data_IF_394477973602
#
_entry.id   IF_394477973602
#
_cell.length_a   1.000
_cell.length_b   1.000
_cell.length_c   1.000
_cell.angle_alpha   90.00
_cell.angle_beta   90.00
_cell.angle_gamma   90.00
#
_symmetry.space_group_name_H-M   'P 1'
#
loop_
_entity.id
_entity.type
_entity.pdbx_description
1 polymer ?
#
# COMPACT_ATOMS: atom_id res chain seq x y z
N UNK A 1 -10.95 -54.13 -19.40
CA UNK A 1 -10.27 -53.28 -20.41
C UNK A 1 -10.33 -51.59 -19.45
N UNK A 2 -9.71 -51.61 -18.01
CA UNK A 2 -9.88 -50.81 -17.15
C UNK A 2 -9.42 -49.01 -18.37
N UNK A 3 -10.03 -48.39 -18.14
CA UNK A 3 -10.26 -46.92 -18.18
C UNK A 3 -9.96 -46.35 -16.96
N UNK A 4 -8.74 -46.14 -16.60
CA UNK A 4 -8.21 -45.57 -15.07
C UNK A 4 -8.47 -43.96 -15.42
N UNK A 5 -9.43 -44.01 -14.70
CA UNK A 5 -9.77 -42.32 -14.07
C UNK A 5 -8.41 -41.88 -13.05
N UNK A 6 -8.05 -40.93 -13.97
CA UNK A 6 -6.86 -40.39 -13.72
C UNK A 6 -7.48 -39.48 -12.02
N UNK A 7 -7.48 -39.93 -10.84
CA UNK A 7 -7.30 -38.67 -9.85
C UNK A 7 -6.25 -37.71 -9.75
N UNK A 8 -6.94 -36.32 -10.89
CA UNK A 8 -5.89 -35.34 -10.71
C UNK A 8 -6.46 -34.82 -8.99
N UNK A 9 -4.75 -35.45 -8.77
CA UNK A 9 -5.27 -35.01 -6.88
C UNK A 9 -4.41 -33.90 -7.17
N UNK A 10 -5.42 -32.31 -7.17
CA UNK A 10 -5.07 -31.19 -7.13
C UNK A 10 -4.18 -30.82 -5.91
N UNK A 11 -3.09 -30.30 -6.31
CA UNK A 11 -1.95 -30.21 -5.19
C UNK A 11 -2.05 -29.08 -4.43
N UNK A 12 -2.32 -29.63 -2.95
CA UNK A 12 -3.01 -28.02 -2.19
C UNK A 12 -1.74 -27.03 -2.22
N UNK A 13 -1.99 -26.53 -3.21
CA UNK A 13 -0.98 -25.31 -3.25
C UNK A 13 -1.35 -24.16 -2.18
N UNK A 14 -0.76 -24.30 -1.35
CA UNK A 14 -0.90 -23.68 -0.11
C UNK A 14 -1.41 -22.29 0.17
N UNK A 15 -2.60 -21.79 0.86
CA UNK A 15 -3.31 -20.16 0.48
C UNK A 15 -2.26 -19.33 1.19
N UNK A 16 -1.67 -18.51 0.25
CA UNK A 16 -0.70 -17.41 0.37
C UNK A 16 -2.06 -16.23 0.85
N UNK A 17 -1.86 -15.56 1.69
CA UNK A 17 -2.67 -14.31 2.71
C UNK A 17 -1.80 -13.05 2.94
N UNK A 18 -1.77 -12.01 2.09
CA UNK A 18 -1.18 -10.74 2.07
C UNK A 18 -2.05 -9.85 3.17
N UNK A 19 -0.99 -9.32 3.96
CA UNK A 19 -1.69 -8.38 5.19
C UNK A 19 -1.80 -7.04 4.58
N UNK A 20 -2.88 -6.01 4.85
CA UNK A 20 -3.16 -4.62 4.73
C UNK A 20 -1.83 -3.83 4.91
N UNK A 21 -0.84 -4.70 6.09
CA UNK A 21 0.03 -3.65 6.45
C UNK A 21 1.44 -3.65 4.89
N UNK A 22 1.59 -5.01 4.57
CA UNK A 22 2.22 -4.96 3.24
C UNK A 22 1.63 -4.17 2.51
N UNK A 23 0.79 -4.30 2.05
CA UNK A 23 0.11 -3.49 0.76
C UNK A 23 0.16 -1.76 1.52
N UNK A 24 -0.20 -1.29 2.71
CA UNK A 24 0.24 -0.68 3.01
C UNK A 24 1.46 0.36 3.27
N UNK A 25 2.59 -0.48 3.24
CA UNK A 25 4.13 -0.30 3.13
C UNK A 25 4.15 -0.14 1.77
N UNK A 26 3.85 -1.02 0.62
CA UNK A 26 4.28 -0.46 -0.72
C UNK A 26 3.12 0.57 -1.82
N UNK A 27 2.38 1.01 -0.99
CA UNK A 27 1.28 2.20 -1.43
C UNK A 27 2.32 2.97 -0.91
N UNK A 28 2.59 3.18 0.44
CA UNK A 28 3.33 4.37 0.79
C UNK A 28 4.88 4.92 0.40
N UNK A 29 5.54 3.74 0.18
CA UNK A 29 6.72 3.75 -0.90
C UNK A 29 6.73 4.41 -2.21
N UNK A 30 5.28 3.41 -3.10
CA UNK A 30 5.00 4.27 -4.11
C UNK A 30 4.54 5.60 -4.44
N UNK A 31 4.19 5.84 -3.65
CA UNK A 31 3.60 7.52 -3.48
C UNK A 31 5.18 8.14 -3.37
N UNK A 32 5.63 8.01 -2.35
CA UNK A 32 6.86 9.00 -2.00
C UNK A 32 7.63 9.02 -3.35
N UNK A 33 7.85 8.00 -4.27
CA UNK A 33 8.46 7.87 -5.41
C UNK A 33 8.03 8.99 -6.50
N UNK A 34 6.94 9.89 -6.49
CA UNK A 34 5.76 10.43 -7.54
C UNK A 34 6.98 12.04 -7.20
N UNK A 35 7.15 12.46 -7.73
CA UNK A 35 7.63 13.90 -8.13
C UNK A 35 6.71 14.63 -7.44
N UNK A 36 7.09 15.87 -6.60
CA UNK A 36 6.16 17.00 -5.92
C UNK A 36 5.73 15.74 -4.92
N UNK A 37 5.98 14.99 -4.31
CA UNK A 37 5.73 14.29 -2.93
C UNK A 37 6.49 14.59 -2.18
N UNK A 38 6.58 15.32 -1.08
CA UNK A 38 8.02 15.30 -0.18
C UNK A 38 7.75 14.28 0.95
N UNK A 39 6.96 14.03 1.71
CA UNK A 39 6.57 12.81 2.56
C UNK A 39 4.83 12.26 2.42
N UNK A 40 4.53 11.14 3.26
CA UNK A 40 3.72 10.72 3.75
C UNK A 40 3.32 11.12 5.35
N UNK A 41 2.08 11.77 5.28
CA UNK A 41 1.58 12.32 6.35
C UNK A 41 0.80 11.72 7.35
N UNK A 42 1.83 11.38 8.74
CA UNK A 42 1.40 10.32 9.43
C UNK A 42 0.04 11.47 10.85
N UNK A 43 -0.14 12.35 10.28
CA UNK A 43 -1.12 13.50 11.07
C UNK A 43 -0.08 14.16 12.20
N UNK A 44 -0.26 14.83 13.38
CA UNK A 44 0.09 15.52 14.26
C UNK A 44 1.50 14.58 15.35
N UNK A 45 0.31 13.61 15.80
CA UNK A 45 1.24 12.68 16.55
C UNK A 45 2.29 11.80 15.63
N UNK A 46 1.91 11.29 14.47
CA UNK A 46 3.41 10.72 13.22
C UNK A 46 4.03 11.88 13.54
N UNK A 47 3.97 13.16 13.30
CA UNK A 47 5.33 14.07 12.89
C UNK A 47 6.16 14.31 14.35
N UNK A 48 5.31 14.01 15.48
CA UNK A 48 6.44 14.13 17.07
C UNK A 48 6.85 12.66 16.96
N UNK A 49 6.09 11.50 16.68
CA UNK A 49 7.50 10.29 16.47
C UNK A 49 8.57 10.46 15.78
N UNK A 50 8.15 11.23 14.50
CA UNK A 50 9.49 11.35 13.91
C UNK A 50 10.31 12.35 13.96
N UNK A 51 10.02 13.35 15.04
CA UNK A 51 10.81 14.15 15.14
C UNK A 51 11.78 13.56 16.66
N UNK A 52 11.44 12.54 17.36
CA UNK A 52 11.99 11.33 17.99
C UNK A 52 12.52 10.41 17.39
N UNK A 53 12.90 10.33 16.13
CA UNK A 53 13.77 8.97 15.39
C UNK A 53 12.42 7.81 14.78
N UNK A 54 11.85 7.58 15.57
CA UNK A 54 10.90 6.68 15.07
C UNK A 54 10.36 6.89 13.74
N UNK A 55 11.00 5.78 12.68
CA UNK A 55 10.55 6.09 11.24
C UNK A 55 9.55 4.67 11.44
N UNK A 56 8.31 5.33 10.36
CA UNK A 56 7.50 4.63 10.21
C UNK A 56 6.58 4.56 9.16
N UNK A 57 6.63 3.89 8.26
CA UNK A 57 6.82 3.43 6.70
C UNK A 57 5.10 2.93 6.33
N UNK A 58 4.21 2.52 6.70
CA UNK A 58 3.19 2.88 6.98
C UNK A 58 2.10 4.28 7.47
N UNK A 59 2.26 5.73 7.88
CA UNK A 59 2.10 6.18 8.14
C UNK A 59 1.08 7.24 6.78
N UNK A 60 0.18 7.37 7.28
CA UNK A 60 -0.22 8.57 6.38
C UNK A 60 -0.89 7.07 4.78
N UNK A 61 -1.07 6.20 5.25
CA UNK A 61 -1.97 5.24 4.31
C UNK A 61 -2.92 4.31 5.38
N UNK A 62 -4.04 4.18 4.51
CA UNK A 62 -5.02 3.49 4.86
C UNK A 62 -5.43 2.11 3.78
N UNK A 63 -5.54 1.31 4.48
CA UNK A 63 -6.06 0.28 3.39
C UNK A 63 -7.24 -0.72 4.12
N UNK A 64 -7.93 -0.62 2.85
CA UNK A 64 -9.23 -1.81 3.13
C UNK A 64 -9.17 -2.18 1.84
N UNK A 65 -8.74 -3.97 2.34
CA UNK A 65 -8.68 -4.93 1.18
C UNK A 65 -10.04 -5.68 1.24
N UNK A 66 -10.94 -6.04 0.29
CA UNK A 66 -12.13 -6.70 0.32
C UNK A 66 -11.85 -8.18 -0.42
N UNK A 67 -12.45 -8.78 -0.89
CA UNK A 67 -12.21 -9.96 -1.82
C UNK A 67 -12.37 -9.50 -3.21
N UNK A 68 -12.68 -8.51 -3.87
CA UNK A 68 -12.72 -7.77 -4.92
C UNK A 68 -12.03 -6.67 -5.42
N UNK A 69 -11.81 -5.66 -4.52
CA UNK A 69 -11.49 -4.16 -4.00
C UNK A 69 -10.22 -4.19 -3.06
N UNK A 70 -9.99 -3.14 -3.81
CA UNK A 70 -8.79 -2.77 -2.12
C UNK A 70 -9.21 -1.06 -2.42
N UNK A 71 -9.38 -0.68 -1.39
CA UNK A 71 -9.49 0.98 -1.07
C UNK A 71 -7.99 1.50 -0.21
N UNK A 72 -7.29 2.21 -1.04
CA UNK A 72 -6.14 3.02 -0.75
C UNK A 72 -5.98 4.29 -0.69
N UNK A 73 -6.37 4.58 0.77
CA UNK A 73 -6.14 6.57 1.20
C UNK A 73 -5.04 6.53 1.41
N UNK A 74 -4.57 7.68 1.06
CA UNK A 74 -3.22 8.05 1.03
C UNK A 74 -3.11 9.96 1.34
N UNK A 75 -2.74 9.77 2.54
CA UNK A 75 -2.24 11.42 3.13
C UNK A 75 -0.94 11.68 2.90
N UNK A 76 -0.33 12.99 1.54
CA UNK A 76 0.86 13.50 2.14
C UNK A 76 0.96 14.55 2.29
N UNK A 77 2.23 14.95 2.16
CA UNK A 77 2.74 16.14 2.62
C UNK A 77 3.48 16.48 1.05
N UNK A 78 3.15 17.36 0.13
CA UNK A 78 3.43 17.81 -0.72
C UNK A 78 4.54 18.95 -0.90
N UNK A 79 4.81 19.22 -1.95
CA UNK A 79 6.26 19.82 -2.16
C UNK A 79 5.84 21.50 -1.97
N UNK A 80 6.52 22.70 -1.57
CA UNK A 80 5.75 24.20 -2.15
C UNK A 80 5.89 24.57 -3.76
N UNK A 81 4.45 24.89 -4.50
CA UNK A 81 4.86 25.22 -5.31
C UNK A 81 4.16 23.90 -6.69
N UNK A 82 4.13 23.26 -6.13
CA UNK A 82 3.61 22.69 -6.91
C UNK A 82 2.44 22.08 -7.49
N UNK A 83 1.88 21.89 -8.58
CA UNK A 83 0.61 21.99 -8.86
C UNK A 83 -0.13 20.34 -8.60
N UNK A 84 -1.25 20.65 -7.12
CA UNK A 84 -2.03 20.13 -6.37
C UNK A 84 -2.31 18.50 -7.64
N UNK A 85 -3.21 19.05 -8.31
CA UNK A 85 -4.05 18.18 -9.35
C UNK A 85 -3.03 17.13 -10.26
N UNK A 86 -1.92 17.91 -10.72
CA UNK A 86 -1.05 17.03 -11.63
C UNK A 86 -0.04 15.81 -10.60
N UNK A 87 0.20 15.97 -9.21
CA UNK A 87 0.89 15.63 -8.42
C UNK A 87 -0.26 14.31 -7.77
N UNK A 88 -1.72 14.82 -7.64
CA UNK A 88 -2.59 13.78 -7.22
C UNK A 88 -3.09 12.71 -8.51
N UNK A 89 -2.44 13.48 -10.15
CA UNK A 89 -3.19 12.70 -11.20
C UNK A 89 -1.80 11.03 -11.40
N UNK A 90 -0.40 11.76 -10.85
CA UNK A 90 0.62 10.73 -11.24
C UNK A 90 0.54 9.85 -10.14
N UNK A 91 0.00 9.94 -8.99
CA UNK A 91 -0.48 9.07 -7.90
C UNK A 91 -1.40 7.43 -8.10
N UNK A 92 -2.38 8.21 -9.26
CA UNK A 92 -3.20 7.33 -9.30
C UNK A 92 -3.25 6.16 -10.55
#
# INVERSE_FOLDING_TARGET
MDEIIADIQQEEIGAIKITDDVVSIIAGLAAIEVEGVASMSGGFAGGIAEALGMKNLSKGVKVEVTEKEAIINLFIIVEYGVRIPEVAWNIQ
#
